data_IF_128384597106
#
_entry.id   IF_128384597106
#
_cell.length_a   1.000
_cell.length_b   1.000
_cell.length_c   1.000
_cell.angle_alpha   90.00
_cell.angle_beta   90.00
_cell.angle_gamma   90.00
#
_symmetry.space_group_name_H-M   'P 1'
#
loop_
_entity.id
_entity.type
_entity.pdbx_description
1 polymer ?
#
# COMPACT_ATOMS: atom_id res chain seq x y z
N UNK A 1 -6.82 12.31 23.26
CA UNK A 1 -7.91 13.39 21.58
C UNK A 1 -8.46 12.17 21.45
N UNK A 2 -9.85 12.26 21.39
CA UNK A 2 -10.50 11.18 20.98
C UNK A 2 -10.61 11.11 19.30
N UNK A 3 -10.00 10.16 18.41
CA UNK A 3 -9.89 10.04 17.13
C UNK A 3 -11.49 10.74 16.71
N UNK A 4 -11.48 11.31 15.46
CA UNK A 4 -12.89 11.96 14.89
C UNK A 4 -12.70 11.54 13.76
N UNK A 5 -13.54 10.45 13.50
CA UNK A 5 -13.71 9.88 12.10
C UNK A 5 -14.09 11.11 11.19
N UNK A 6 -15.50 11.94 11.18
CA UNK A 6 -15.30 13.59 10.45
C UNK A 6 -14.23 13.87 9.87
N UNK A 7 -13.66 14.07 11.19
CA UNK A 7 -12.53 14.77 10.87
C UNK A 7 -11.44 14.71 10.21
N UNK A 8 -10.94 13.48 10.42
CA UNK A 8 -10.05 12.40 9.14
C UNK A 8 -10.53 12.45 8.00
N UNK A 9 -11.97 12.20 7.78
CA UNK A 9 -12.35 12.25 6.18
C UNK A 9 -12.76 13.73 5.85
N UNK A 10 -12.84 14.91 6.34
CA UNK A 10 -12.72 15.75 6.19
C UNK A 10 -11.06 16.12 5.80
N UNK A 11 -9.81 15.95 6.55
CA UNK A 11 -9.02 16.28 6.10
C UNK A 11 -8.25 15.55 4.67
N UNK A 12 -8.83 14.04 4.63
CA UNK A 12 -8.84 13.47 3.63
C UNK A 12 -9.04 13.76 2.38
N UNK A 13 -10.11 14.88 2.37
CA UNK A 13 -11.22 15.07 1.48
C UNK A 13 -10.23 16.78 1.25
N UNK A 14 -9.35 17.55 1.90
CA UNK A 14 -8.01 18.45 1.99
C UNK A 14 -7.15 17.66 0.81
N UNK A 15 -6.36 17.27 1.58
CA UNK A 15 -5.44 16.10 0.55
C UNK A 15 -6.07 15.78 -0.71
N UNK A 16 -7.27 15.03 -1.12
CA UNK A 16 -7.11 15.11 -2.21
C UNK A 16 -7.58 16.26 -3.61
N UNK A 17 -7.87 17.32 -2.78
CA UNK A 17 -7.99 18.17 -3.63
C UNK A 17 -6.77 19.07 -4.32
N UNK A 18 -5.62 18.82 -3.45
CA UNK A 18 -4.38 19.23 -3.24
C UNK A 18 -3.35 18.13 -4.48
N UNK A 19 -3.78 16.52 -4.15
CA UNK A 19 -3.29 15.86 -4.85
C UNK A 19 -4.18 15.68 -6.49
N UNK A 20 -5.10 16.32 -6.74
CA UNK A 20 -5.74 16.16 -8.00
C UNK A 20 -5.28 17.61 -8.55
N UNK A 21 -4.81 17.94 -7.97
CA UNK A 21 -4.17 19.73 -8.58
C UNK A 21 -2.24 19.41 -8.77
N UNK A 22 -2.04 18.01 -8.72
CA UNK A 22 -0.30 18.36 -8.69
C UNK A 22 -0.22 17.82 -10.55
N UNK A 23 0.85 18.87 -10.70
CA UNK A 23 1.60 19.07 -12.14
C UNK A 23 2.41 17.86 -11.93
N UNK A 24 2.01 16.43 -13.21
CA UNK A 24 2.69 15.64 -13.51
C UNK A 24 3.85 16.38 -13.85
N UNK A 25 3.85 16.85 -15.18
CA UNK A 25 5.27 17.80 -15.37
C UNK A 25 6.22 17.90 -14.43
N UNK A 26 6.03 18.61 -13.80
CA UNK A 26 6.72 19.25 -12.15
C UNK A 26 7.30 17.96 -11.58
N UNK A 27 6.50 17.00 -11.08
CA UNK A 27 7.02 15.95 -10.85
C UNK A 27 7.47 14.97 -11.49
N UNK A 28 7.27 14.70 -12.73
CA UNK A 28 8.80 14.14 -13.69
C UNK A 28 9.94 14.62 -13.77
N UNK A 29 9.63 15.87 -13.53
CA UNK A 29 11.18 16.69 -13.81
C UNK A 29 11.73 16.67 -12.37
N UNK A 30 11.20 16.18 -11.42
CA UNK A 30 12.12 15.73 -10.43
C UNK A 30 12.39 14.17 -10.57
N UNK A 31 11.25 13.34 -10.59
CA UNK A 31 11.98 12.34 -11.13
C UNK A 31 13.30 12.00 -12.10
N UNK A 32 13.32 12.68 -12.72
CA UNK A 32 14.62 12.86 -13.91
C UNK A 32 15.90 13.36 -13.14
N UNK A 33 15.35 14.36 -12.28
CA UNK A 33 16.86 15.08 -11.33
C UNK A 33 17.16 14.00 -10.55
N UNK A 34 16.60 13.11 -9.80
CA UNK A 34 16.57 12.28 -8.92
C UNK A 34 17.27 10.76 -9.71
N UNK A 35 17.05 10.31 -10.93
CA UNK A 35 17.29 9.46 -11.56
C UNK A 35 16.57 8.15 -11.07
N UNK A 36 16.33 6.98 -12.30
CA UNK A 36 15.92 5.69 -11.48
C UNK A 36 15.73 5.06 -12.73
N UNK A 37 16.60 3.77 -12.72
CA UNK A 37 16.54 2.58 -13.40
C UNK A 37 16.22 1.38 -12.51
N UNK A 38 14.63 0.82 -12.80
CA UNK A 38 14.16 -0.75 -11.93
C UNK A 38 15.24 -1.83 -12.51
N UNK A 39 16.61 -2.28 -12.23
CA UNK A 39 18.00 -3.16 -12.40
C UNK A 39 17.18 -4.70 -12.49
N UNK A 40 15.77 -4.81 -12.26
CA UNK A 40 14.95 -6.50 -12.08
C UNK A 40 15.91 -7.20 -11.22
N UNK A 41 16.63 -6.44 -9.97
CA UNK A 41 17.81 -7.04 -8.79
C UNK A 41 16.85 -8.53 -8.14
N UNK A 42 15.52 -8.06 -7.92
CA UNK A 42 14.30 -8.96 -6.58
C UNK A 42 14.68 -8.38 -5.59
N UNK A 43 15.79 -7.63 -5.04
CA UNK A 43 15.99 -7.19 -4.02
C UNK A 43 14.56 -6.44 -3.13
N UNK A 44 13.69 -5.78 -3.78
CA UNK A 44 12.33 -5.44 -3.44
C UNK A 44 10.96 -6.49 -2.71
N UNK A 45 11.51 -7.62 -3.45
CA UNK A 45 10.87 -8.85 -3.17
C UNK A 45 11.31 -9.87 -2.05
N UNK A 46 12.50 -9.57 -1.70
CA UNK A 46 12.93 -10.37 -1.14
C UNK A 46 13.22 -9.76 0.39
N UNK A 47 12.88 -11.19 1.11
CA UNK A 47 13.10 -10.56 2.96
C UNK A 47 14.56 -10.48 3.44
N UNK A 48 15.47 -11.31 2.42
CA UNK A 48 16.76 -10.90 3.15
C UNK A 48 17.32 -10.07 2.43
N UNK A 49 16.53 -8.88 1.76
CA UNK A 49 17.21 -7.71 1.56
C UNK A 49 16.62 -6.45 2.11
N UNK A 50 15.15 -6.69 3.23
CA UNK A 50 14.97 -5.69 4.26
C UNK A 50 13.64 -6.09 4.27
N UNK A 51 12.24 -5.17 4.61
CA UNK A 51 10.96 -5.26 4.55
C UNK A 51 10.38 -4.73 3.47
N UNK A 52 9.65 -6.12 3.09
CA UNK A 52 9.34 -6.37 1.51
C UNK A 52 7.79 -6.49 1.95
N UNK A 53 7.02 -5.68 2.58
CA UNK A 53 5.50 -5.55 3.20
C UNK A 53 5.26 -5.07 1.96
N UNK A 54 4.08 -5.37 0.98
CA UNK A 54 3.08 -4.49 0.62
C UNK A 54 1.66 -4.61 0.19
N UNK A 55 1.11 -3.85 1.16
CA UNK A 55 -0.71 -3.54 1.23
C UNK A 55 -1.17 -3.57 -0.02
N UNK A 56 -2.17 -4.25 -0.58
CA UNK A 56 -3.00 -3.79 -1.54
C UNK A 56 -4.46 -3.67 -1.05
N UNK A 57 -5.15 -2.83 -1.87
CA UNK A 57 -6.49 -2.52 -2.06
C UNK A 57 -6.81 -3.65 -2.77
N UNK A 58 -8.56 -3.73 -2.42
CA UNK A 58 -9.65 -4.58 -2.69
C UNK A 58 -9.53 -4.84 -4.40
N UNK A 59 -9.06 -3.56 -5.09
CA UNK A 59 -9.61 -3.82 -6.51
C UNK A 59 -8.26 -4.20 -7.26
N UNK A 60 -6.84 -4.34 -6.48
CA UNK A 60 -5.74 -5.17 -6.90
C UNK A 60 -5.83 -6.24 -6.80
N UNK A 61 -6.24 -6.78 -5.32
CA UNK A 61 -6.39 -8.12 -5.05
C UNK A 61 -7.18 -8.87 -6.65
N UNK A 62 -8.18 -8.48 -6.72
CA UNK A 62 -9.30 -8.80 -7.75
C UNK A 62 -9.20 -8.82 -9.00
N UNK A 63 -8.10 -7.87 -8.86
CA UNK A 63 -7.58 -7.54 -10.71
C UNK A 63 -6.65 -8.98 -10.92
N UNK A 64 -5.64 -9.43 -9.90
CA UNK A 64 -4.38 -10.45 -9.71
C UNK A 64 -5.29 -11.80 -9.76
N UNK A 65 -6.70 -11.78 -8.95
CA UNK A 65 -7.25 -13.20 -8.75
C UNK A 65 -7.88 -13.04 -10.35
N UNK A 66 -8.68 -11.91 -11.02
CA UNK A 66 -9.43 -12.68 -11.99
C UNK A 66 -8.21 -12.44 -13.33
N UNK A 67 -7.18 -12.27 -13.48
CA UNK A 67 -5.99 -11.72 -14.38
C UNK A 67 -4.75 -13.20 -14.55
N UNK A 68 -4.72 -13.76 -13.29
CA UNK A 68 -3.89 -15.23 -13.19
C UNK A 68 -4.69 -16.24 -12.38
N UNK A 69 -6.31 -16.18 -12.37
CA UNK A 69 -6.82 -17.62 -12.05
C UNK A 69 -6.81 -17.92 -10.77
N UNK A 70 -6.51 -17.26 -9.79
CA UNK A 70 -5.94 -17.06 -8.51
C UNK A 70 -6.66 -17.04 -7.48
N UNK A 71 -6.91 -17.83 -6.15
CA UNK A 71 -7.84 -17.25 -5.20
C UNK A 71 -7.43 -16.30 -4.57
N UNK A 72 -7.94 -15.28 -3.46
CA UNK A 72 -7.78 -14.34 -2.93
C UNK A 72 -6.79 -14.60 -1.86
N UNK A 73 -6.66 -15.74 -1.33
CA UNK A 73 -6.02 -16.34 -0.03
C UNK A 73 -4.65 -16.99 -0.61
N UNK A 74 -4.49 -17.31 -2.08
CA UNK A 74 -3.10 -17.68 -2.86
C UNK A 74 -2.47 -16.06 -2.46
N UNK A 75 -3.56 -14.81 -3.20
CA UNK A 75 -2.70 -12.96 -3.35
C UNK A 75 -2.41 -12.69 -2.35
N UNK A 76 -3.21 -12.76 -1.10
CA UNK A 76 -2.76 -11.91 0.12
C UNK A 76 -3.44 -12.74 1.22
N UNK A 77 -2.59 -12.04 2.80
CA UNK A 77 -3.19 -12.62 4.38
C UNK A 77 -3.51 -11.21 4.95
N UNK A 78 -4.17 -11.04 5.43
CA UNK A 78 -4.58 -9.93 6.72
C UNK A 78 -3.26 -9.23 7.15
N UNK A 79 -2.84 -8.28 6.96
CA UNK A 79 -2.20 -7.46 8.02
C UNK A 79 -1.93 -8.06 9.68
N UNK A 80 -1.30 -7.57 10.17
CA UNK A 80 -1.08 -7.91 11.32
C UNK A 80 -1.87 -7.29 12.80
N UNK A 81 -3.01 -7.91 13.37
CA UNK A 81 -3.68 -7.31 13.87
C UNK A 81 -3.66 -6.18 15.07
N UNK A 82 -4.31 -5.31 15.15
CA UNK A 82 -3.93 -3.95 15.98
C UNK A 82 -4.49 -4.11 17.10
N UNK A 83 -5.95 -4.39 16.97
CA UNK A 83 -7.08 -4.14 17.82
C UNK A 83 -7.92 -5.61 18.23
N UNK A 84 -8.55 -5.23 19.57
CA UNK A 84 -9.01 -6.46 19.92
C UNK A 84 -10.55 -5.64 20.77
N UNK A 85 -11.91 -6.66 19.74
CA UNK A 85 -12.93 -6.36 20.77
C UNK A 85 -13.15 -7.09 21.73
N UNK A 86 -14.42 -6.66 22.63
CA UNK A 86 -14.72 -7.50 24.03
C UNK A 86 -15.19 -9.18 23.41
N UNK A 87 -15.56 -9.28 22.20
CA UNK A 87 -15.34 -10.88 22.28
C UNK A 87 -14.04 -11.22 21.45
N UNK A 88 -13.30 -10.66 21.71
CA UNK A 88 -11.71 -11.58 20.73
C UNK A 88 -11.92 -11.63 19.29
N UNK A 89 -12.27 -10.75 18.88
CA UNK A 89 -12.39 -10.61 17.56
C UNK A 89 -10.64 -9.79 17.29
N UNK A 90 -9.92 -10.08 16.48
CA UNK A 90 -8.52 -9.31 16.50
C UNK A 90 -8.58 -8.74 14.79
N UNK A 91 -8.61 -7.34 15.14
CA UNK A 91 -8.74 -6.67 13.69
C UNK A 91 -7.50 -5.77 13.30
N UNK A 92 -7.51 -6.19 12.01
CA UNK A 92 -6.86 -5.07 10.99
C UNK A 92 -6.93 -4.59 9.90
N UNK A 93 -6.46 -3.44 9.26
CA UNK A 93 -7.21 -2.25 8.45
C UNK A 93 -6.30 -2.56 7.01
N UNK A 94 -5.71 -3.73 6.54
CA UNK A 94 -5.35 -3.89 5.38
C UNK A 94 -4.78 -5.08 5.02
N UNK A 95 -5.07 -5.49 3.67
CA UNK A 95 -4.55 -6.81 3.00
C UNK A 95 -3.06 -6.88 2.80
N UNK A 96 -2.64 -7.27 3.07
CA UNK A 96 -0.70 -7.90 2.21
C UNK A 96 -0.64 -8.73 1.57
N UNK A 97 0.37 -8.51 0.41
CA UNK A 97 0.68 -9.64 -0.15
C UNK A 97 1.28 -10.35 0.27
N UNK A 98 1.06 -12.07 -0.24
CA UNK A 98 0.97 -12.79 1.02
C UNK A 98 2.33 -13.07 0.21
N UNK A 99 3.30 -14.17 1.16
CA UNK A 99 4.90 -14.78 1.15
C UNK A 99 4.81 -16.36 1.23
N UNK A 100 5.91 -16.63 0.52
CA UNK A 100 6.67 -17.96 0.87
C UNK A 100 6.98 -17.93 2.06
N UNK A 101 7.50 -19.16 2.66
CA UNK A 101 7.87 -19.65 3.57
C UNK A 101 9.22 -18.66 4.13
N UNK A 102 9.94 -18.33 3.22
CA UNK A 102 11.10 -17.95 3.40
C UNK A 102 10.78 -16.23 3.47
N UNK A 103 9.73 -15.76 3.53
CA UNK A 103 9.22 -14.50 3.75
C UNK A 103 9.81 -13.89 1.91
N UNK A 104 9.65 -14.43 1.10
CA UNK A 104 10.06 -14.03 -0.20
C UNK A 104 8.28 -13.41 -0.24
N UNK A 105 8.46 -12.72 -1.65
CA UNK A 105 7.04 -12.28 -1.74
C UNK A 105 6.46 -13.10 -2.82
N UNK A 106 5.22 -13.61 -2.53
CA UNK A 106 4.69 -14.91 -3.45
C UNK A 106 4.88 -14.74 -4.87
N UNK A 107 4.80 -14.14 -5.62
CA UNK A 107 4.87 -13.97 -6.67
C UNK A 107 6.08 -13.73 -7.82
N UNK A 108 7.51 -13.51 -6.39
CA UNK A 108 9.22 -13.67 -7.16
C UNK A 108 9.42 -14.75 -7.42
N UNK A 109 9.95 -15.29 -8.74
CA UNK A 109 10.94 -15.92 -9.22
C UNK A 109 12.37 -16.62 -8.99
N UNK A 110 12.96 -17.90 -8.77
CA UNK A 110 13.92 -17.86 -8.63
C UNK A 110 14.84 -17.09 -9.49
N UNK A 111 14.70 -16.62 -10.41
CA UNK A 111 15.66 -15.87 -11.52
C UNK A 111 15.59 -14.69 -10.85
N UNK A 112 14.68 -13.77 -10.46
CA UNK A 112 14.34 -12.35 -9.74
C UNK A 112 13.02 -12.01 -10.71
N UNK A 113 12.60 -12.47 -11.49
CA UNK A 113 11.70 -12.39 -12.33
C UNK A 113 10.52 -12.07 -11.61
N UNK A 114 9.21 -11.08 -11.58
CA UNK A 114 7.90 -10.62 -10.62
C UNK A 114 7.09 -11.53 -12.09
N UNK A 115 6.16 -12.44 -11.54
CA UNK A 115 5.00 -12.79 -12.37
C UNK A 115 3.63 -11.59 -12.86
N UNK A 116 3.60 -10.82 -11.54
CA UNK A 116 3.39 -9.74 -11.86
C UNK A 116 3.48 -8.60 -12.48
N UNK A 117 5.14 -8.56 -13.02
CA UNK A 117 5.26 -7.43 -13.64
C UNK A 117 4.81 -6.08 -14.09
N UNK A 118 3.95 -6.69 -15.08
CA UNK A 118 3.03 -5.53 -16.13
C UNK A 118 1.71 -5.23 -15.22
N UNK A 119 1.19 -6.13 -13.85
CA UNK A 119 0.03 -5.92 -13.26
C UNK A 119 0.17 -5.32 -12.11
N UNK A 120 1.90 -5.01 -11.72
CA UNK A 120 2.24 -4.62 -10.30
C UNK A 120 1.13 -3.78 -9.60
N UNK A 121 1.08 -4.53 -8.59
CA UNK A 121 0.29 -3.13 -7.22
C UNK A 121 0.83 -1.50 -7.44
N UNK A 122 -0.01 -0.77 -7.17
CA UNK A 122 0.87 0.58 -6.57
C UNK A 122 1.52 0.44 -5.89
N UNK A 123 2.05 -0.38 -4.74
CA UNK A 123 3.25 0.41 -4.17
C UNK A 123 4.11 0.07 -5.03
N UNK A 124 4.37 -1.51 -5.72
CA UNK A 124 5.44 -2.07 -6.75
C UNK A 124 5.89 -1.56 -8.22
N UNK A 125 4.61 -0.91 -8.14
CA UNK A 125 4.86 -0.09 -9.38
C UNK A 125 5.45 1.41 -9.55
N UNK A 126 4.63 1.94 -8.09
CA UNK A 126 5.99 3.38 -8.25
C UNK A 126 7.67 3.15 -7.23
N UNK A 127 7.34 1.94 -6.39
CA UNK A 127 8.65 1.84 -5.85
C UNK A 127 10.02 2.19 -6.97
N UNK A 128 11.35 2.96 -6.11
CA UNK A 128 11.49 3.07 -4.70
C UNK A 128 10.72 4.51 -4.28
N UNK A 129 9.40 5.11 -5.64
CA UNK A 129 9.09 6.35 -5.35
C UNK A 129 7.64 6.41 -4.34
N UNK A 130 7.57 7.50 -3.71
CA UNK A 130 5.70 7.68 -3.25
C UNK A 130 5.45 9.35 -2.74
N UNK A 131 4.03 9.36 -3.13
CA UNK A 131 4.01 11.08 -2.38
C UNK A 131 3.73 10.85 -1.03
N UNK A 132 4.45 11.14 0.11
CA UNK A 132 4.03 11.79 1.39
C UNK A 132 3.85 13.35 1.43
N UNK A 133 2.72 13.32 2.40
CA UNK A 133 2.29 15.22 3.33
C UNK A 133 3.21 14.38 4.28
N UNK A 134 3.92 15.93 4.71
CA UNK A 134 4.71 16.04 5.80
C UNK A 134 3.78 17.27 6.47
N UNK A 135 4.04 17.25 7.95
CA UNK A 135 2.86 18.15 9.13
C UNK A 135 3.40 19.45 8.58
N UNK A 136 4.47 20.12 7.98
CA UNK A 136 4.92 20.99 7.25
C UNK A 136 4.48 21.80 5.85
N UNK A 137 4.33 20.85 5.12
CA UNK A 137 3.92 21.18 3.78
C UNK A 137 2.21 21.03 3.38
N UNK A 138 2.08 22.26 2.66
CA UNK A 138 0.92 21.92 2.50
C UNK A 138 0.19 21.01 0.75
N UNK A 139 1.10 20.71 0.27
CA UNK A 139 1.55 19.38 -0.55
C UNK A 139 2.24 18.49 -1.00
N UNK A 140 1.94 17.37 -1.08
CA UNK A 140 2.66 16.37 -0.94
C UNK A 140 4.64 16.78 -1.28
N UNK A 141 5.68 15.71 -0.74
CA UNK A 141 6.31 15.64 -1.78
C UNK A 141 6.74 14.37 -2.25
N UNK A 142 7.45 14.10 -3.18
CA UNK A 142 8.36 12.79 -3.75
C UNK A 142 9.26 12.30 -2.42
N UNK A 143 9.24 11.00 -1.97
CA UNK A 143 10.22 10.40 -1.49
C UNK A 143 10.56 9.31 -2.03
N UNK A 144 11.78 9.09 -1.76
CA UNK A 144 12.44 7.64 -2.19
C UNK A 144 12.62 6.92 -1.41
N UNK A 145 12.61 5.71 -1.54
CA UNK A 145 13.17 4.89 -0.42
C UNK A 145 14.24 3.90 -0.74
N UNK A 146 15.13 3.44 -0.02
CA UNK A 146 16.38 2.58 -0.22
C UNK A 146 16.58 1.73 -1.82
N UNK A 147 17.07 2.05 -2.46
CA UNK A 147 16.93 1.13 -3.76
C UNK A 147 18.14 1.51 -4.27
N UNK A 148 18.93 0.62 -5.51
CA UNK A 148 20.39 0.65 -5.72
C UNK A 148 20.12 1.19 -7.11
N UNK A 149 18.59 0.94 -7.64
CA UNK A 149 18.39 2.12 -9.28
C UNK A 149 18.12 3.03 -8.79
N UNK A 150 18.28 3.91 -7.66
CA UNK A 150 18.24 5.34 -7.88
C UNK A 150 19.59 5.96 -8.46
N UNK A 151 19.23 7.22 -9.24
CA UNK A 151 20.56 7.79 -9.61
C UNK A 151 20.68 7.19 -10.90
N UNK A 152 20.56 6.30 -11.21
CA UNK A 152 20.62 5.93 -12.94
C UNK A 152 20.13 6.65 -13.75
N UNK A 153 20.24 6.68 -15.10
CA UNK A 153 19.20 7.72 -15.92
C UNK A 153 18.11 7.67 -15.95
N UNK A 154 16.84 8.32 -16.24
CA UNK A 154 15.55 7.87 -16.34
C UNK A 154 15.68 8.74 -17.75
N UNK A 155 14.51 8.29 -18.82
CA UNK A 155 14.22 8.89 -19.68
C UNK A 155 13.10 9.68 -20.00
N UNK A 156 12.75 10.77 -20.26
CA UNK A 156 11.78 11.93 -19.71
C UNK A 156 10.14 11.28 -19.66
N UNK A 157 10.23 10.30 -20.78
CA UNK A 157 8.46 10.00 -21.05
C UNK A 157 7.99 9.24 -19.71
N UNK A 158 9.76 7.87 -19.10
CA UNK A 158 9.45 7.04 -18.41
C UNK A 158 9.02 7.49 -17.10
N UNK A 159 10.20 9.12 -16.67
CA UNK A 159 9.52 9.81 -15.83
C UNK A 159 8.26 10.35 -15.90
N UNK A 160 7.75 10.57 -16.85
CA UNK A 160 5.96 11.11 -16.59
C UNK A 160 5.17 10.08 -16.68
N UNK A 161 5.60 8.87 -16.89
CA UNK A 161 4.40 8.10 -16.91
C UNK A 161 5.17 7.37 -15.17
N UNK A 162 6.01 7.11 -14.51
CA UNK A 162 6.21 6.90 -13.16
C UNK A 162 5.29 8.56 -12.13
N UNK A 163 5.20 9.71 -12.68
CA UNK A 163 4.58 11.05 -11.72
C UNK A 163 3.66 10.49 -12.25
N UNK A 164 2.30 10.07 -13.48
CA UNK A 164 1.51 9.54 -13.62
C UNK A 164 0.86 8.34 -12.75
N UNK A 165 1.70 7.34 -12.55
CA UNK A 165 1.51 6.33 -11.70
C UNK A 165 1.50 6.40 -9.68
N UNK A 166 2.57 7.88 -9.75
CA UNK A 166 2.95 8.13 -8.32
C UNK A 166 1.31 8.96 -7.79
N UNK A 167 1.11 9.81 -9.13
CA UNK A 167 -0.31 10.71 -8.57
C UNK A 167 -1.48 10.02 -8.50
N UNK A 168 -1.68 9.06 -9.03
CA UNK A 168 -2.56 7.73 -9.15
C UNK A 168 -2.65 6.69 -7.90
N UNK A 169 -1.41 6.64 -7.90
CA UNK A 169 -1.35 5.53 -6.57
C UNK A 169 -1.89 6.85 -4.99
N UNK A 170 -1.23 7.98 -4.74
CA UNK A 170 -1.82 8.93 -3.99
C UNK A 170 -3.09 8.85 -3.48
N UNK A 171 -3.96 9.13 -5.19
CA UNK A 171 -5.30 9.50 -4.96
C UNK A 171 -6.10 8.24 -4.44
N UNK A 172 -5.20 7.04 -4.76
CA UNK A 172 -5.94 5.66 -4.75
C UNK A 172 -5.77 5.48 -3.10
N UNK A 173 -4.74 5.71 -3.04
CA UNK A 173 -4.67 5.74 -1.46
C UNK A 173 -5.36 6.48 -0.26
N UNK A 174 -5.91 7.72 -1.13
CA UNK A 174 -6.76 8.77 0.12
C UNK A 174 -8.20 8.29 -0.37
N UNK A 175 -8.74 7.54 -1.82
CA UNK A 175 -9.69 7.05 -1.84
C UNK A 175 -10.38 6.13 -0.88
N UNK A 176 -9.11 5.04 -0.58
CA UNK A 176 -9.46 3.83 -0.08
C UNK A 176 -9.68 4.15 1.13
N UNK A 177 -8.62 5.22 1.98
CA UNK A 177 -8.77 5.28 3.19
C UNK A 177 -10.24 6.10 3.64
N UNK A 178 -10.52 7.38 2.83
CA UNK A 178 -11.95 8.13 2.98
C UNK A 178 -12.46 7.06 3.36
N UNK A 179 -13.00 5.33 2.10
CA UNK A 179 -14.34 4.65 2.20
C UNK A 179 -13.98 3.73 3.55
N UNK A 180 -12.92 3.50 4.02
CA UNK A 180 -12.53 2.91 5.06
C UNK A 180 -13.07 3.58 6.01
N UNK A 181 -12.58 4.58 6.35
CA UNK A 181 -13.19 5.71 7.40
C UNK A 181 -14.75 5.92 7.43
N UNK A 182 -15.08 5.67 6.66
CA UNK A 182 -16.70 5.85 5.95
C UNK A 182 -17.29 4.84 6.86
N UNK A 183 -16.63 3.19 6.63
CA UNK A 183 -17.25 2.04 6.93
C UNK A 183 -17.08 1.86 8.01
N UNK A 184 -16.00 2.61 8.76
CA UNK A 184 -15.64 1.89 9.83
C UNK A 184 -16.55 2.23 10.67
N UNK A 185 -17.26 1.11 11.99
CA UNK A 185 -18.36 1.20 12.78
C UNK A 185 -17.60 0.30 13.78
N UNK A 186 -18.14 1.00 15.10
CA UNK A 186 -17.67 -0.18 16.81
C UNK A 186 -16.18 0.11 17.18
N UNK A 187 -15.27 1.16 16.25
CA UNK A 187 -13.75 1.10 16.73
C UNK A 187 -13.75 1.40 17.87
N UNK A 188 -14.71 2.25 18.59
CA UNK A 188 -14.72 3.33 20.21
C UNK A 188 -14.53 2.19 20.96
N UNK A 189 -14.77 0.65 20.95
CA UNK A 189 -14.68 0.00 22.13
C UNK A 189 -13.94 -1.07 21.71
N UNK A 190 -12.75 -0.78 21.00
CA UNK A 190 -11.40 -1.52 20.81
C UNK A 190 -10.26 -1.03 21.44
N UNK A 191 -9.82 -2.30 22.20
CA UNK A 191 -8.37 -2.07 22.53
C UNK A 191 -6.92 -2.27 22.18
N UNK A 192 -6.31 -1.79 22.02
CA UNK A 192 -4.66 -2.10 21.35
C UNK A 192 -4.03 -3.40 21.95
N UNK A 193 -3.77 -4.44 20.89
CA UNK A 193 -3.46 -5.81 21.51
C UNK A 193 -2.02 -5.32 21.78
N UNK A 194 -2.03 -5.90 22.98
CA UNK A 194 -0.70 -5.76 23.88
C UNK A 194 0.16 -7.11 24.36
N UNK A 195 -0.73 -8.10 23.82
CA UNK A 195 0.08 -9.54 23.58
C UNK A 195 -0.49 -10.47 22.48
N UNK A 196 0.02 -11.14 21.39
CA UNK A 196 -1.09 -12.08 20.88
C UNK A 196 -0.80 -12.95 20.68
N UNK A 197 0.06 -13.68 21.77
CA UNK A 197 -0.27 -14.95 22.71
C UNK A 197 -1.21 -15.01 23.02
N UNK A 198 -2.27 -14.51 22.84
CA UNK A 198 -4.30 -14.76 23.07
C UNK A 198 -4.07 -15.23 22.32
N UNK A 199 -4.73 -16.29 21.79
CA UNK A 199 -5.47 -16.79 20.28
C UNK A 199 -6.78 -15.54 20.70
N UNK A 200 -6.99 -15.12 19.67
CA UNK A 200 -7.87 -14.30 19.16
C UNK A 200 -8.90 -15.52 18.28
N UNK A 201 -10.53 -15.67 18.74
CA UNK A 201 -10.98 -16.61 17.65
C UNK A 201 -11.25 -16.46 16.31
N UNK A 202 -11.00 -15.41 15.77
CA UNK A 202 -11.23 -14.63 14.41
C UNK A 202 -10.54 -13.22 14.15
N UNK A 203 -10.12 -13.23 12.57
CA UNK A 203 -9.86 -11.79 12.59
C UNK A 203 -10.83 -10.74 11.55
N UNK A 204 -10.88 -9.96 11.88
CA UNK A 204 -11.84 -9.00 11.05
C UNK A 204 -10.87 -7.84 10.44
N UNK A 205 -10.87 -8.20 9.22
CA UNK A 205 -10.09 -7.44 7.98
C UNK A 205 -10.95 -6.22 7.50
N UNK A 206 -10.46 -4.89 8.04
CA UNK A 206 -10.94 -3.49 7.28
C UNK A 206 -10.58 -2.98 6.47
N UNK A 207 -11.17 -3.15 5.42
CA UNK A 207 -11.07 -2.29 4.16
C UNK A 207 -12.33 -1.45 3.54
N UNK A 208 -11.60 -0.82 2.27
CA UNK A 208 -12.76 0.48 1.56
C UNK A 208 -14.04 -0.21 0.59
N UNK A 209 -14.21 -1.36 0.96
CA UNK A 209 -15.26 -2.63 0.90
C UNK A 209 -16.18 -2.76 2.25
N UNK A 210 -15.47 -2.26 3.18
CA UNK A 210 -16.37 -3.36 4.45
C UNK A 210 -15.53 -3.85 5.10
N UNK A 211 -15.61 -5.21 6.08
CA UNK A 211 -15.19 -6.12 7.08
C UNK A 211 -15.27 -7.01 6.33
N UNK A 212 -14.54 -8.03 6.44
CA UNK A 212 -13.89 -9.56 5.84
C UNK A 212 -13.56 -10.14 7.21
N UNK A 213 -14.28 -10.83 7.58
CA UNK A 213 -13.77 -12.06 8.75
C UNK A 213 -13.29 -13.46 8.16
N UNK A 214 -12.41 -13.36 8.82
CA UNK A 214 -11.31 -14.72 8.46
C UNK A 214 -11.20 -16.03 9.45
N UNK A 215 -11.80 -17.22 9.33
CA UNK A 215 -11.97 -18.37 10.67
C UNK A 215 -10.99 -18.92 10.30
#
# INVERSE_FOLDING_TARGET
>A
MRFNILDAVSDLKVKKSMADKLSINEMAKQVVSIGFECMRCGECCRARSGDNTVILFPDEIQMIVDTHGMTPDEVCEPSIPQFTDDRGTLHCFEWVLNRHSSGDCIFIQADNTCMLYQQRPWICSTYPFFLAFTNEAIKPDIKVSECRGVGHPIKKEDAIRLAELLKGRLLAEITEETRLLENLKGFEDWEPIRDYSRQGYSIAVHDSRGITYIT
#
